data_IF_707468336221
#
_entry.id   IF_707468336221
#
_cell.length_a   1.000
_cell.length_b   1.000
_cell.length_c   1.000
_cell.angle_alpha   90.00
_cell.angle_beta   90.00
_cell.angle_gamma   90.00
#
_symmetry.space_group_name_H-M   'P 1'
#
loop_
_entity.id
_entity.type
_entity.pdbx_description
1 polymer ?
#
# COMPACT_ATOMS: atom_id res chain seq x y z
N UNK A 1 11.06 9.73 -6.67
CA UNK A 1 10.71 8.53 -5.48
C UNK A 1 9.87 8.23 -4.40
N UNK A 2 11.02 8.67 -3.68
CA UNK A 2 10.66 8.41 -1.57
C UNK A 2 10.24 9.63 -1.46
N UNK A 3 9.58 11.27 -1.73
CA UNK A 3 9.19 11.75 -1.17
C UNK A 3 7.31 11.45 -1.41
N UNK A 4 6.95 11.04 -2.79
CA UNK A 4 5.53 10.33 -3.02
C UNK A 4 5.57 9.27 -2.19
N UNK A 5 6.35 8.51 -2.08
CA UNK A 5 6.07 6.88 -1.22
C UNK A 5 5.60 7.92 0.31
N UNK A 6 6.31 8.57 1.01
CA UNK A 6 5.92 8.97 2.44
C UNK A 6 4.83 10.28 2.24
N UNK A 7 4.59 11.05 1.45
CA UNK A 7 3.69 11.62 0.91
C UNK A 7 2.21 10.83 1.53
N UNK A 8 2.40 9.54 0.80
CA UNK A 8 1.36 8.27 0.46
C UNK A 8 1.43 7.42 1.38
N UNK A 9 2.50 7.29 2.09
CA UNK A 9 1.92 6.85 3.92
C UNK A 9 1.79 8.10 5.19
N UNK A 10 2.15 9.14 5.06
CA UNK A 10 1.06 9.93 5.66
C UNK A 10 -0.34 10.16 5.36
N UNK A 11 -0.91 10.07 4.14
CA UNK A 11 -2.22 9.99 4.12
C UNK A 11 -2.99 8.86 4.70
N UNK A 12 -2.10 7.24 4.77
CA UNK A 12 -2.55 5.89 5.26
C UNK A 12 -2.66 6.15 6.62
N UNK A 13 -1.56 6.54 7.09
CA UNK A 13 -1.40 7.25 8.36
C UNK A 13 -2.83 7.99 9.19
N UNK A 14 -3.43 8.85 8.52
CA UNK A 14 -4.40 9.75 8.66
C UNK A 14 -5.83 9.36 8.73
N UNK A 15 -5.92 8.19 7.32
CA UNK A 15 -7.32 7.73 6.67
C UNK A 15 -6.97 6.66 5.25
N UNK A 16 -6.99 5.35 6.21
CA UNK A 16 -6.75 4.45 4.69
C UNK A 16 -7.97 4.77 3.73
N UNK A 17 -9.03 5.09 3.99
CA UNK A 17 -10.24 4.90 3.23
C UNK A 17 -10.17 6.68 1.71
N UNK A 18 -8.49 6.97 2.27
CA UNK A 18 -8.13 8.47 1.46
C UNK A 18 -8.14 8.50 -0.15
N UNK A 19 -9.08 8.71 -1.02
CA UNK A 19 -9.35 8.86 -2.85
C UNK A 19 -8.24 8.15 -3.31
N UNK A 20 -6.91 8.82 -2.73
CA UNK A 20 -5.61 8.78 -3.66
C UNK A 20 -4.63 7.62 -3.21
N UNK A 21 -5.24 6.77 -2.37
CA UNK A 21 -4.55 5.61 -1.80
C UNK A 21 -4.99 4.32 -2.57
N UNK A 22 -6.61 4.36 -3.00
CA UNK A 22 -7.43 3.53 -3.63
C UNK A 22 -7.14 1.69 -2.84
N UNK A 23 -7.27 1.94 -1.33
CA UNK A 23 -6.86 0.50 -0.93
C UNK A 23 -8.06 -0.07 -1.43
N UNK A 24 -7.22 -1.85 -1.69
CA UNK A 24 -8.04 -3.15 -1.54
C UNK A 24 -7.16 -4.43 -0.98
N UNK A 25 -8.25 -4.83 -0.47
CA UNK A 25 -7.78 -6.22 0.23
C UNK A 25 -7.22 -7.21 -1.46
N UNK A 26 -5.62 -7.80 -0.94
CA UNK A 26 -5.40 -8.29 -1.97
C UNK A 26 -6.02 -10.24 -1.77
N UNK A 27 -6.54 -10.67 -2.76
CA UNK A 27 -7.32 -12.06 -2.97
C UNK A 27 -6.29 -13.37 -2.34
N UNK A 28 -5.42 -13.17 -2.50
CA UNK A 28 -4.15 -14.11 -2.51
C UNK A 28 -3.76 -14.06 -1.24
N UNK A 29 -3.40 -13.21 -0.73
CA UNK A 29 -2.97 -12.35 0.64
C UNK A 29 -3.97 -12.40 1.63
N UNK A 30 -3.92 -13.26 2.53
CA UNK A 30 -4.95 -13.00 3.66
C UNK A 30 -4.29 -12.31 5.11
N UNK A 31 -5.25 -10.98 5.10
CA UNK A 31 -4.70 -9.77 6.22
C UNK A 31 -3.35 -8.46 5.01
N UNK A 32 -3.17 -8.61 3.69
CA UNK A 32 -2.49 -7.76 2.88
C UNK A 32 -3.61 -6.92 2.37
N UNK A 33 -3.17 -5.77 2.31
CA UNK A 33 -4.00 -4.97 1.67
C UNK A 33 -2.81 -3.86 0.72
N UNK A 34 -3.34 -3.86 -0.91
CA UNK A 34 -2.67 -2.61 -1.78
C UNK A 34 -3.10 -1.30 -1.95
N UNK A 35 -2.27 -0.70 -1.60
CA UNK A 35 -2.72 0.97 -1.86
C UNK A 35 -1.94 1.41 -3.32
N UNK A 36 -1.91 2.31 -3.86
CA UNK A 36 -1.62 3.60 -4.92
C UNK A 36 -0.30 4.67 -4.46
N UNK A 37 0.71 4.35 -4.88
CA UNK A 37 1.53 5.70 -4.73
C UNK A 37 1.78 6.25 -6.22
N UNK A 38 1.19 5.75 -6.97
CA UNK A 38 0.74 6.85 -8.38
C UNK A 38 0.42 5.43 -9.34
N UNK A 39 0.13 5.87 -10.66
CA UNK A 39 -0.46 5.21 -11.90
C UNK A 39 0.44 3.90 -11.90
N UNK A 40 1.59 3.69 -11.85
CA UNK A 40 2.85 2.44 -12.15
C UNK A 40 3.04 1.80 -10.89
N UNK A 41 2.96 2.35 -9.49
CA UNK A 41 3.61 1.87 -8.54
C UNK A 41 2.37 1.36 -7.16
N UNK A 42 2.19 0.62 -6.51
CA UNK A 42 1.59 -0.09 -5.51
C UNK A 42 2.87 -0.16 -4.26
N UNK A 43 2.00 -0.69 -3.04
CA UNK A 43 2.40 -0.74 -1.52
C UNK A 43 1.52 -1.64 -1.24
N UNK A 44 2.17 -2.54 -0.74
CA UNK A 44 1.46 -3.76 -0.08
C UNK A 44 2.06 -3.65 1.54
N UNK A 45 0.94 -3.63 2.27
CA UNK A 45 0.87 -3.40 3.76
C UNK A 45 0.21 -4.69 4.11
N UNK A 46 0.19 -4.47 5.51
CA UNK A 46 -1.32 -5.18 6.86
C UNK A 46 -1.67 -4.43 8.13
N UNK A 47 -2.44 -4.58 8.68
CA UNK A 47 -2.51 -4.10 9.72
C UNK A 47 -2.48 -4.47 11.06
N UNK A 48 -1.84 -4.18 11.82
CA UNK A 48 -1.46 -4.68 13.02
C UNK A 48 -2.29 -3.61 14.25
N UNK A 49 -2.16 -4.35 15.21
CA UNK A 49 -3.46 -3.68 16.33
C UNK A 49 -2.67 -2.08 16.69
N UNK A 50 -1.53 -1.03 16.49
CA UNK A 50 -1.27 -0.16 16.58
C UNK A 50 -0.36 0.25 15.25
N UNK A 51 -0.15 -0.85 14.35
CA UNK A 51 0.42 0.01 13.31
C UNK A 51 0.26 -0.22 11.81
N UNK A 52 0.77 0.31 11.08
CA UNK A 52 0.74 -0.79 9.70
C UNK A 52 1.94 -1.00 9.03
N UNK A 53 2.21 -2.18 8.29
CA UNK A 53 3.29 -2.88 8.50
C UNK A 53 3.65 -2.39 6.94
N UNK A 54 4.50 -2.30 6.23
CA UNK A 54 4.98 -1.99 4.89
C UNK A 54 5.48 -3.09 4.24
N UNK A 55 5.00 -3.58 3.89
CA UNK A 55 5.56 -5.37 3.26
C UNK A 55 6.35 -4.86 2.04
N UNK A 56 6.28 -4.75 1.12
CA UNK A 56 6.70 -4.17 -0.09
C UNK A 56 5.99 -2.90 -0.76
N UNK A 57 7.06 -2.24 -1.63
CA UNK A 57 6.66 -1.35 -2.79
C UNK A 57 7.43 -1.45 -4.19
N UNK A 58 6.80 -1.63 -5.08
CA UNK A 58 6.71 -2.03 -6.09
C UNK A 58 5.98 -1.42 -7.73
N UNK A 59 6.27 -2.22 -8.46
CA UNK A 59 5.39 -1.38 -9.60
C UNK A 59 3.88 -2.88 -9.66
N UNK A 60 3.29 -2.35 -11.11
CA UNK A 60 2.00 -2.51 -10.70
C UNK A 60 2.09 -4.50 -10.96
N UNK A 61 2.99 -5.26 -11.33
CA UNK A 61 3.57 -6.72 -11.17
C UNK A 61 4.47 -6.97 -9.81
N UNK A 62 4.19 -6.26 -9.04
CA UNK A 62 4.43 -6.59 -7.65
C UNK A 62 4.58 -7.44 -6.73
N UNK A 63 3.14 -8.46 -7.53
CA UNK A 63 3.16 -9.80 -6.85
C UNK A 63 3.22 -10.82 -7.80
N UNK A 64 3.47 -10.65 -9.19
CA UNK A 64 4.12 -11.26 -9.98
C UNK A 64 5.49 -11.95 -10.36
N UNK A 65 6.27 -11.40 -9.38
CA UNK A 65 7.84 -12.11 -8.94
C UNK A 65 7.64 -12.95 -7.65
N UNK A 66 6.65 -13.60 -7.45
CA UNK A 66 7.36 -14.93 -6.14
C UNK A 66 8.64 -15.86 -6.88
#
# INVERSE_FOLDING_TARGET
MRKRVDRKLAYLVRNIAHPSLRVKRVRRLEGVFEGSISMSYRFLFSIAPDAYVLIRIGKHDILDKA
#
